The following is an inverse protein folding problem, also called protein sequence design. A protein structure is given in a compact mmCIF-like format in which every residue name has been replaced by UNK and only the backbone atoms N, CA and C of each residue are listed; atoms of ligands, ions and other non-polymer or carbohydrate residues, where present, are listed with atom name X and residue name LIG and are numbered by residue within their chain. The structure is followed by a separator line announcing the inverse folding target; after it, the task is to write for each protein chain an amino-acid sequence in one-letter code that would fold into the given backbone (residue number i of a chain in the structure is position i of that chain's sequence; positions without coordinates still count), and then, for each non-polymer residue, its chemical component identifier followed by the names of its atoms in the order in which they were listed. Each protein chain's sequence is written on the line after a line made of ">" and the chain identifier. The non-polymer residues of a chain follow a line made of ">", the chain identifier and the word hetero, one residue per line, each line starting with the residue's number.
data_IF_618901314343
#
_entry.id   IF_618901314343
#
_cell.length_a   1.000
_cell.length_b   1.000
_cell.length_c   1.000
_cell.angle_alpha   90.00
_cell.angle_beta   90.00
_cell.angle_gamma   90.00
#
_symmetry.space_group_name_H-M   'P 1'
#
loop_
_entity.id
_entity.type
_entity.pdbx_description
1 polymer ?
#
# COMPACT_ATOMS: atom_id res chain seq x y z
N UNK A 1 5.48 18.09 -7.34
CA UNK A 1 5.94 16.03 -6.76
C UNK A 1 4.37 15.72 -6.70
N UNK A 2 4.56 14.27 -6.87
CA UNK A 2 3.28 13.67 -6.34
C UNK A 2 2.74 13.99 -4.94
N UNK A 3 1.36 13.67 -4.78
CA UNK A 3 0.94 13.20 -3.71
C UNK A 3 0.35 12.03 -2.69
N UNK A 4 0.70 12.29 -1.71
CA UNK A 4 0.96 10.74 -1.20
C UNK A 4 -0.19 10.41 0.60
N UNK A 5 -0.69 9.94 0.32
CA UNK A 5 -1.81 9.45 1.20
C UNK A 5 -1.20 8.51 2.66
N UNK A 6 -0.59 8.81 3.96
CA UNK A 6 -0.17 7.87 4.72
C UNK A 6 -1.37 7.60 5.02
N UNK A 7 -1.57 5.89 5.02
CA UNK A 7 -2.21 4.98 5.91
C UNK A 7 -1.39 4.28 6.91
N UNK A 8 -2.15 4.22 8.00
CA UNK A 8 -1.93 3.29 9.33
C UNK A 8 -2.87 2.57 9.35
N UNK A 9 -2.51 1.28 9.43
CA UNK A 9 -2.99 0.33 9.75
C UNK A 9 -3.36 -0.22 11.37
N UNK A 10 -4.55 -0.50 11.92
CA UNK A 10 -4.13 -1.65 13.33
C UNK A 10 -3.26 -2.64 13.06
N UNK A 11 -2.25 -3.05 12.46
CA UNK A 11 -0.74 -3.97 12.99
C UNK A 11 0.34 -2.52 13.25
N UNK A 12 -0.08 -1.49 13.18
CA UNK A 12 0.92 -0.30 13.10
C UNK A 12 1.65 -0.22 12.21
N UNK A 13 1.58 -0.71 11.09
CA UNK A 13 2.26 -0.52 9.73
C UNK A 13 1.80 0.66 8.94
N UNK A 14 2.64 1.43 8.69
CA UNK A 14 2.23 2.86 7.73
C UNK A 14 2.63 2.09 6.43
N UNK A 15 1.55 3.14 5.63
CA UNK A 15 1.81 2.56 4.23
C UNK A 15 1.59 4.38 3.53
N UNK A 16 2.32 4.25 2.14
CA UNK A 16 2.41 5.34 1.13
C UNK A 16 1.89 4.96 0.21
N UNK A 17 0.15 5.61 -0.20
CA UNK A 17 -0.01 6.15 -1.35
C UNK A 17 -0.63 6.69 -2.38
N UNK A 18 -0.05 6.57 -3.73
CA UNK A 18 0.19 8.05 -4.17
C UNK A 18 -1.49 8.21 -4.39
N UNK A 19 -1.93 9.58 -3.84
CA UNK A 19 -2.97 10.18 -4.31
C UNK A 19 -3.18 10.73 -5.63
N UNK A 20 -2.00 11.47 -5.91
CA UNK A 20 -2.07 12.51 -6.72
C UNK A 20 -0.58 12.12 -7.76
N UNK A 21 -0.70 11.95 -9.03
CA UNK A 21 0.82 11.73 -9.59
C UNK A 21 0.76 13.13 -10.13
N UNK A 22 1.93 13.72 -10.59
CA UNK A 22 2.76 15.12 -10.88
C UNK A 22 2.52 15.09 -12.59
N UNK A 23 2.82 16.14 -12.93
CA UNK A 23 3.23 16.00 -14.32
C UNK A 23 4.34 15.37 -15.03
N UNK A 24 5.55 15.67 -14.38
CA UNK A 24 7.19 14.89 -14.54
C UNK A 24 6.89 13.65 -14.48
N UNK A 25 5.92 12.51 -13.53
CA UNK A 25 5.89 11.36 -13.08
C UNK A 25 5.17 10.43 -14.26
N UNK A 26 4.24 11.42 -15.11
CA UNK A 26 3.20 10.77 -15.96
C UNK A 26 4.32 10.87 -17.30
N UNK A 27 5.09 12.05 -17.50
CA UNK A 27 6.37 12.36 -18.52
C UNK A 27 7.45 10.89 -18.37
N UNK A 28 7.66 10.57 -17.68
CA UNK A 28 9.13 10.29 -17.12
C UNK A 28 8.93 8.66 -16.78
N UNK A 29 7.95 8.79 -15.85
CA UNK A 29 7.51 7.61 -14.73
C UNK A 29 8.88 7.20 -13.71
N UNK A 30 9.23 8.77 -13.75
CA UNK A 30 10.40 8.77 -12.83
C UNK A 30 10.20 8.90 -11.41
N UNK A 31 10.16 8.00 -10.63
CA UNK A 31 9.60 8.54 -8.48
C UNK A 31 9.68 9.91 -8.52
N UNK A 32 9.26 10.45 -7.99
CA UNK A 32 9.36 11.74 -7.51
C UNK A 32 9.53 11.20 -5.95
N UNK A 33 10.34 13.10 -4.88
CA UNK A 33 10.51 12.79 -3.89
C UNK A 33 9.11 12.68 -3.31
N UNK A 34 8.13 11.88 -2.28
CA UNK A 34 7.29 11.89 -1.85
C UNK A 34 6.76 12.75 -0.84
N UNK A 35 5.45 13.75 -1.29
CA UNK A 35 4.83 14.84 -0.60
C UNK A 35 3.67 14.14 0.30
N UNK A 36 3.82 14.08 1.45
CA UNK A 36 2.86 13.35 2.05
C UNK A 36 1.69 14.14 2.39
N UNK A 37 0.84 14.40 2.17
CA UNK A 37 -0.23 15.45 1.99
C UNK A 37 -1.72 15.17 2.82
N UNK A 38 -1.58 14.09 3.20
CA UNK A 38 -2.99 13.40 3.71
C UNK A 38 -2.62 12.44 4.70
N UNK A 39 -3.51 12.21 6.15
CA UNK A 39 -2.72 10.86 6.61
C UNK A 39 -4.17 10.40 7.34
N UNK A 40 -4.58 8.81 6.92
CA UNK A 40 -5.29 8.09 7.41
C UNK A 40 -4.96 6.78 8.42
N UNK A 41 -6.07 6.62 9.31
CA UNK A 41 -6.03 5.49 10.22
C UNK A 41 -7.01 4.72 9.91
N UNK A 42 -6.64 3.20 9.67
CA UNK A 42 -7.54 2.51 9.52
C UNK A 42 -7.28 1.22 11.06
N UNK A 43 -8.20 1.70 11.71
CA UNK A 43 -8.13 0.48 12.85
C UNK A 43 -8.77 -0.57 12.88
N UNK A 44 -9.61 -0.69 12.20
CA UNK A 44 -10.43 -2.28 11.65
C UNK A 44 -9.59 -2.85 10.45
N UNK A 45 -8.42 -2.87 9.77
CA UNK A 45 -7.99 -3.14 8.77
C UNK A 45 -6.70 -3.33 9.28
N UNK A 46 -6.18 -4.95 9.14
CA UNK A 46 -4.91 -5.41 8.83
C UNK A 46 -4.29 -4.91 7.67
N UNK A 47 -2.92 -4.33 7.27
CA UNK A 47 -2.40 -4.77 6.10
C UNK A 47 -1.94 -5.92 5.29
N UNK A 48 -1.77 -5.52 4.44
CA UNK A 48 -1.69 -6.79 3.23
C UNK A 48 -0.58 -7.52 3.77
N UNK A 49 0.13 -7.20 4.49
CA UNK A 49 1.21 -8.37 4.77
C UNK A 49 0.78 -9.04 5.92
N UNK A 50 -0.08 -8.60 6.87
CA UNK A 50 -0.47 -9.03 8.14
C UNK A 50 -1.87 -9.65 7.48
N UNK A 51 -2.47 -9.94 6.58
CA UNK A 51 -3.79 -10.51 6.33
C UNK A 51 -3.50 -12.21 6.54
N UNK A 52 -4.33 -12.53 6.92
CA UNK A 52 -4.17 -14.16 6.74
C UNK A 52 -4.25 -14.72 5.30
N UNK A 53 -3.15 -15.46 4.98
CA UNK A 53 -3.64 -15.71 3.14
C UNK A 53 -4.49 -16.32 3.37
N UNK A 54 -5.48 -16.06 2.51
CA UNK A 54 -6.65 -17.14 2.07
C UNK A 54 -5.65 -18.54 1.66
N UNK A 55 -6.31 -19.13 2.30
CA UNK A 55 -6.05 -20.75 1.69
C UNK A 55 -6.29 -21.03 0.43
N UNK A 56 -4.90 -21.24 -0.39
CA UNK A 56 -4.83 -21.11 -2.26
C UNK A 56 -5.63 -22.63 -2.38
N UNK A 57 -6.71 -22.50 -3.20
CA UNK A 57 -7.33 -23.88 -3.29
C UNK A 57 -6.81 -25.29 -3.49
N UNK A 58 -5.28 -24.78 -4.65
CA UNK A 58 -4.38 -26.00 -4.63
C UNK A 58 -3.65 -26.22 -3.59
N UNK A 59 -3.19 -25.55 -2.78
CA UNK A 59 -2.28 -25.44 -2.23
C UNK A 59 -2.34 -27.23 -1.21
N UNK A 60 -2.92 -27.45 -0.92
CA UNK A 60 -3.55 -28.84 0.11
C UNK A 60 -3.08 -29.41 -0.86
N UNK A 61 -2.92 -29.68 -2.79
CA UNK A 61 -2.83 -30.48 -3.20
C UNK A 61 -1.29 -30.86 -3.96
N UNK A 62 -0.41 -30.25 -3.31
CA UNK A 62 1.02 -30.42 -3.51
C UNK A 62 1.46 -30.89 -2.66
N UNK A 63 1.74 -32.36 -2.68
CA UNK A 63 2.55 -33.67 -1.72
C UNK A 63 3.86 -33.01 -2.03
N UNK A 64 4.62 -32.69 -0.51
CA UNK A 64 5.97 -32.24 -0.12
C UNK A 64 6.69 -33.05 0.76
#
# INVERSE_FOLDING_TARGET
>A
MCDYTQREFRCSHKRYIVSRWCLDYIRTQKPCQPCVTHFEYRGDELCSECKPSAPIPWENMIRR
#
